data_IF_793949936605
#
_entry.id   IF_793949936605
#
_cell.length_a   1.000
_cell.length_b   1.000
_cell.length_c   1.000
_cell.angle_alpha   90.00
_cell.angle_beta   90.00
_cell.angle_gamma   90.00
#
_symmetry.space_group_name_H-M   'P 1'
#
loop_
_entity.id
_entity.type
_entity.pdbx_description
1 polymer ?
#
# COMPACT_ATOMS: atom_id res chain seq x y z
N UNK A 1 5.74 12.75 -3.78
CA UNK A 1 4.72 12.27 -3.51
C UNK A 1 3.75 13.12 -4.73
N UNK A 2 2.87 13.02 -5.36
CA UNK A 2 2.46 14.09 -6.51
C UNK A 2 0.99 14.28 -6.42
N UNK A 3 0.86 15.84 -5.93
CA UNK A 3 -1.06 15.91 -5.63
C UNK A 3 -2.16 16.02 -6.99
N UNK A 4 -2.70 15.65 -7.52
CA UNK A 4 -3.68 16.49 -8.66
C UNK A 4 -5.41 16.21 -7.33
N UNK A 5 -5.99 16.86 -8.54
CA UNK A 5 -7.18 17.44 -8.06
C UNK A 5 -7.82 16.75 -8.84
N UNK A 6 -9.06 15.81 -9.07
CA UNK A 6 -10.31 15.69 -9.98
C UNK A 6 -11.12 15.94 -10.04
N UNK A 7 -12.02 16.52 -10.88
CA UNK A 7 -13.44 17.45 -11.05
C UNK A 7 -14.04 16.17 -12.15
N UNK A 8 -14.88 15.54 -11.64
CA UNK A 8 -16.24 14.88 -12.61
C UNK A 8 -17.25 15.67 -12.73
N UNK A 9 -18.03 15.70 -13.63
CA UNK A 9 -19.23 16.75 -13.63
C UNK A 9 -20.31 16.09 -13.13
N UNK A 10 -20.91 16.98 -12.28
CA UNK A 10 -21.89 16.47 -11.36
C UNK A 10 -21.48 15.04 -9.69
N UNK A 11 -20.43 15.41 -9.66
CA UNK A 11 -19.47 15.00 -8.23
C UNK A 11 -18.76 15.84 -7.53
N UNK A 12 -18.80 15.23 -6.12
CA UNK A 12 -17.61 16.37 -5.49
C UNK A 12 -16.37 16.67 -5.88
N UNK A 13 -15.48 17.31 -5.58
CA UNK A 13 -14.17 17.34 -6.18
C UNK A 13 -12.86 16.46 -5.21
N UNK A 14 -12.57 15.47 -5.77
CA UNK A 14 -11.51 14.65 -5.15
C UNK A 14 -10.04 14.54 -5.48
N UNK A 15 -9.51 15.26 -4.44
CA UNK A 15 -8.01 15.71 -3.86
C UNK A 15 -7.38 13.51 -4.30
N UNK A 16 -6.57 13.95 -5.03
CA UNK A 16 -5.72 12.44 -4.94
C UNK A 16 -4.36 13.01 -4.40
N UNK A 17 -3.75 11.53 -4.05
CA UNK A 17 -2.12 11.81 -4.19
C UNK A 17 -1.40 10.64 -4.59
N UNK A 18 -0.72 10.66 -6.03
CA UNK A 18 -0.19 9.61 -6.78
C UNK A 18 1.53 9.94 -6.22
N UNK A 19 1.84 8.56 -5.66
CA UNK A 19 3.13 8.32 -5.03
C UNK A 19 4.05 7.82 -6.94
N UNK A 20 5.23 8.02 -6.85
CA UNK A 20 5.92 7.58 -8.03
C UNK A 20 6.03 6.16 -8.34
N UNK A 21 4.92 6.12 -9.91
CA UNK A 21 4.44 4.67 -10.44
C UNK A 21 3.53 4.94 -11.04
N UNK A 22 3.26 4.04 -12.08
CA UNK A 22 2.28 4.16 -13.53
C UNK A 22 1.06 3.52 -13.51
N UNK A 23 0.12 4.64 -13.57
CA UNK A 23 -1.27 4.46 -12.97
C UNK A 23 -1.88 4.73 -14.30
N UNK A 24 -2.86 3.01 -14.33
CA UNK A 24 -4.03 3.42 -15.74
C UNK A 24 -5.14 4.23 -14.87
N UNK A 25 -5.45 4.81 -16.15
CA UNK A 25 -6.68 5.74 -15.44
C UNK A 25 -7.63 5.38 -16.93
N UNK A 26 -9.18 5.11 -16.51
CA UNK A 26 -9.84 5.18 -17.63
C UNK A 26 -11.71 4.67 -16.62
N UNK A 27 -12.24 4.45 -17.89
CA UNK A 27 -13.85 3.86 -16.64
C UNK A 27 -13.57 2.32 -16.51
N UNK A 28 -12.65 1.49 -17.03
CA UNK A 28 -12.73 0.13 -16.27
C UNK A 28 -12.85 0.23 -14.95
N UNK A 29 -13.32 -0.79 -14.04
CA UNK A 29 -12.71 -1.08 -12.95
C UNK A 29 -11.91 -1.82 -12.13
N UNK A 30 -10.39 -2.01 -13.34
CA UNK A 30 -9.53 -2.65 -13.07
C UNK A 30 -8.63 -1.37 -13.86
N UNK A 31 -8.99 -0.36 -13.50
CA UNK A 31 -8.20 1.13 -13.68
C UNK A 31 -7.68 1.36 -12.54
N UNK A 32 -5.95 1.95 -12.19
CA UNK A 32 -6.25 2.14 -10.44
C UNK A 32 -6.81 3.38 -10.30
N UNK A 33 -7.31 4.81 -11.45
CA UNK A 33 -8.02 5.49 -11.21
C UNK A 33 -9.15 5.23 -12.34
N UNK A 34 -10.11 5.32 -11.56
CA UNK A 34 -11.36 4.98 -12.07
C UNK A 34 -11.92 6.17 -12.59
N UNK A 35 -12.09 6.89 -13.63
CA UNK A 35 -13.12 7.83 -14.01
C UNK A 35 -14.58 7.72 -14.59
N UNK A 36 -15.61 8.07 -13.87
CA UNK A 36 -16.87 7.22 -14.60
C UNK A 36 -17.16 8.47 -15.31
N UNK A 37 -16.87 9.03 -15.99
CA UNK A 37 -17.11 10.08 -16.57
C UNK A 37 -17.79 10.19 -18.66
N UNK A 38 -18.72 10.92 -18.78
CA UNK A 38 -18.81 10.44 -20.43
C UNK A 38 -17.82 10.36 -21.22
N UNK A 39 -17.35 10.06 -22.57
CA UNK A 39 -16.19 10.03 -23.19
C UNK A 39 -14.45 9.30 -22.46
N UNK A 40 -15.01 8.96 -21.33
CA UNK A 40 -13.64 8.18 -20.84
C UNK A 40 -13.60 6.33 -21.42
N UNK A 41 -12.63 5.98 -21.97
CA UNK A 41 -13.14 4.82 -22.51
C UNK A 41 -12.18 3.69 -21.31
N UNK A 42 -12.45 2.33 -21.42
CA UNK A 42 -11.85 1.76 -20.15
C UNK A 42 -10.22 1.72 -19.98
N UNK A 43 -9.93 2.05 -21.04
CA UNK A 43 -8.08 2.05 -20.86
C UNK A 43 -7.49 3.32 -21.72
N UNK A 44 -7.75 4.81 -20.74
CA UNK A 44 -7.68 5.86 -21.65
C UNK A 44 -6.45 6.19 -21.85
N UNK A 45 -5.79 6.28 -20.74
CA UNK A 45 -4.56 7.29 -20.71
C UNK A 45 -3.73 6.46 -19.30
N UNK A 46 -2.40 6.87 -19.48
CA UNK A 46 -1.61 6.77 -18.39
C UNK A 46 -0.70 7.77 -17.68
N UNK A 47 -1.04 7.20 -16.03
CA UNK A 47 -0.08 8.62 -15.33
C UNK A 47 1.04 7.95 -15.13
N UNK A 48 2.09 8.62 -15.52
CA UNK A 48 3.39 8.48 -14.69
C UNK A 48 3.48 9.14 -14.12
N UNK A 49 3.62 9.40 -12.43
CA UNK A 49 3.89 10.16 -11.89
C UNK A 49 5.97 10.35 -11.32
N UNK A 50 6.31 10.89 -10.76
CA UNK A 50 7.53 10.47 -10.41
C UNK A 50 7.30 11.81 -9.09
N UNK A 51 8.53 11.66 -8.73
CA UNK A 51 8.75 12.58 -7.16
C UNK A 51 9.04 13.72 -7.71
N UNK A 52 8.47 14.52 -8.62
CA UNK A 52 8.86 15.52 -9.01
C UNK A 52 7.82 16.20 -10.58
N UNK A 53 7.47 15.05 -11.18
CA UNK A 53 7.26 15.31 -12.21
C UNK A 53 5.99 14.12 -12.41
N UNK A 54 4.65 14.69 -13.42
CA UNK A 54 3.94 13.83 -13.87
C UNK A 54 4.33 14.16 -15.79
N UNK A 55 4.06 12.65 -15.98
CA UNK A 55 3.69 12.56 -17.51
C UNK A 55 2.69 11.90 -17.49
N UNK A 56 1.77 11.82 -18.76
CA UNK A 56 0.64 11.45 -19.06
C UNK A 56 0.83 10.96 -20.66
N UNK A 57 0.54 9.54 -20.84
CA UNK A 57 0.95 8.44 -21.98
C UNK A 57 -0.75 8.44 -22.75
N UNK A 58 -1.32 8.99 -24.09
CA UNK A 58 -2.84 8.76 -24.19
C UNK A 58 -2.59 7.10 -24.70
N UNK A 59 -3.58 6.32 -24.76
CA UNK A 59 -3.81 4.93 -24.56
C UNK A 59 -4.78 4.54 -26.12
N UNK A 60 -5.17 5.72 -26.56
CA UNK A 60 -6.13 6.04 -27.81
C UNK A 60 -7.37 6.46 -27.50
N UNK A 61 -7.53 7.11 -25.82
CA UNK A 61 -8.74 7.88 -25.49
C UNK A 61 -9.02 9.75 -25.96
N UNK A 62 -7.88 9.80 -26.31
CA UNK A 62 -7.59 11.21 -26.38
C UNK A 62 -7.75 11.93 -25.11
N UNK A 63 -6.31 12.88 -25.04
CA UNK A 63 -6.07 13.67 -24.13
C UNK A 63 -6.08 14.84 -24.15
N UNK A 64 -6.38 15.81 -23.47
CA UNK A 64 -6.45 17.12 -24.00
C UNK A 64 -5.24 18.13 -22.24
N UNK A 65 -4.38 18.85 -22.58
CA UNK A 65 -3.71 19.37 -21.54
C UNK A 65 -3.63 20.47 -22.17
N UNK A 66 -4.13 21.86 -21.32
CA UNK A 66 -4.66 22.96 -21.32
C UNK A 66 -5.03 23.42 -22.63
N UNK A 67 -6.03 22.85 -23.39
CA UNK A 67 -6.46 22.83 -24.15
C UNK A 67 -6.09 22.49 -25.44
N UNK A 68 -4.75 22.01 -25.48
CA UNK A 68 -4.35 21.38 -27.04
C UNK A 68 -4.80 19.59 -26.93
N UNK A 69 -5.02 19.16 -27.94
CA UNK A 69 -5.49 17.42 -27.85
C UNK A 69 -4.01 16.89 -28.43
N UNK A 70 -3.90 15.90 -27.57
CA UNK A 70 -2.44 14.82 -27.85
C UNK A 70 -3.16 13.67 -27.61
N UNK A 71 -2.79 13.02 -29.12
CA UNK A 71 -3.13 11.52 -29.13
C UNK A 71 -1.65 10.88 -29.53
N UNK A 72 -1.94 9.77 -28.70
CA UNK A 72 -0.86 8.29 -28.73
C UNK A 72 1.18 9.10 -28.32
N UNK A 73 1.15 9.93 -27.64
CA UNK A 73 1.76 10.96 -27.02
C UNK A 73 1.88 10.38 -25.90
N UNK A 74 3.12 10.63 -24.99
CA UNK A 74 3.54 10.83 -24.14
C UNK A 74 3.98 12.35 -23.74
N UNK A 75 2.81 13.14 -22.98
CA UNK A 75 2.98 14.41 -22.78
C UNK A 75 3.36 14.98 -21.00
N UNK A 76 4.41 15.75 -21.18
CA UNK A 76 4.78 15.93 -19.58
C UNK A 76 3.97 17.13 -19.04
N UNK A 77 3.34 16.89 -18.30
CA UNK A 77 2.08 17.74 -17.17
C UNK A 77 2.97 18.81 -16.18
N UNK A 78 2.79 19.66 -16.16
CA UNK A 78 3.79 20.90 -15.26
C UNK A 78 2.64 21.13 -14.17
N UNK A 79 3.35 21.51 -12.85
CA UNK A 79 2.00 21.71 -11.90
C UNK A 79 1.23 23.05 -12.27
N UNK A 80 0.22 23.04 -11.86
CA UNK A 80 -1.04 23.78 -12.58
C UNK A 80 -1.83 23.74 -13.94
N UNK A 81 -0.83 22.55 -15.16
CA UNK A 81 -1.54 22.05 -16.22
C UNK A 81 -3.23 21.72 -15.77
N UNK A 82 -3.90 21.60 -16.36
CA UNK A 82 -5.25 21.37 -16.72
C UNK A 82 -5.84 20.16 -17.30
N UNK A 83 -5.69 18.89 -17.29
CA UNK A 83 -5.44 17.67 -18.41
C UNK A 83 -7.27 17.53 -18.32
N UNK A 84 -7.74 16.82 -19.38
CA UNK A 84 -9.03 16.96 -19.98
C UNK A 84 -9.00 15.28 -20.44
N UNK A 85 -9.60 14.00 -19.90
CA UNK A 85 -9.94 13.15 -19.81
C UNK A 85 -11.15 12.62 -20.06
N UNK A 86 -11.81 12.93 -21.28
CA UNK A 86 -13.52 12.79 -22.02
C UNK A 86 -13.64 14.11 -21.61
N UNK A 87 -14.83 13.87 -20.39
CA UNK A 87 -16.02 14.83 -19.74
C UNK A 87 -15.17 15.34 -18.30
N UNK A 88 -13.95 14.67 -17.45
CA UNK A 88 -13.02 14.74 -16.89
C UNK A 88 -12.18 15.56 -16.79
N UNK A 89 -12.09 16.55 -15.53
CA UNK A 89 -10.93 17.42 -15.16
C UNK A 89 -9.88 17.16 -14.39
N UNK A 90 -8.39 17.23 -14.66
CA UNK A 90 -7.52 16.76 -13.93
C UNK A 90 -6.95 17.86 -13.35
N UNK A 91 -6.49 19.05 -12.50
CA UNK A 91 -5.61 19.78 -12.11
C UNK A 91 -4.61 18.80 -11.76
N UNK A 92 -3.58 19.11 -11.93
CA UNK A 92 -1.45 18.98 -11.46
C UNK A 92 -1.70 20.09 -10.37
N UNK A 93 -1.70 19.91 -8.97
CA UNK A 93 -1.42 20.45 -7.94
C UNK A 93 0.19 20.73 -7.71
N UNK A 94 1.26 19.56 -8.24
CA UNK A 94 2.54 19.05 -7.88
C UNK A 94 2.68 18.55 -6.80
N UNK A 95 4.15 18.35 -6.03
CA UNK A 95 4.37 18.21 -4.69
C UNK A 95 4.60 19.31 -4.16
N UNK A 96 4.09 18.82 -2.55
CA UNK A 96 4.00 20.11 -1.44
C UNK A 96 5.03 20.45 -1.58
N UNK A 97 5.52 21.70 -1.83
CA UNK A 97 6.38 22.58 -1.10
C UNK A 97 6.15 23.20 -0.17
N UNK A 98 7.00 22.56 1.10
CA UNK A 98 6.72 22.72 2.10
C UNK A 98 6.71 24.10 2.41
N UNK A 99 6.30 25.12 1.98
CA UNK A 99 6.52 26.50 1.79
C UNK A 99 5.32 27.51 1.48
N UNK A 100 4.29 27.38 1.76
CA UNK A 100 3.61 28.57 2.40
C UNK A 100 2.41 27.86 3.14
N UNK A 101 2.41 27.58 4.61
CA UNK A 101 0.89 28.55 5.27
C UNK A 101 1.42 28.11 7.15
N UNK A 102 2.30 29.43 7.09
CA UNK A 102 2.41 29.66 8.55
C UNK A 102 1.09 30.42 8.73
N UNK A 103 0.43 29.09 9.51
CA UNK A 103 -0.97 30.32 10.49
C UNK A 103 -0.23 31.10 11.43
N UNK A 104 -0.83 32.10 11.02
CA UNK A 104 -1.18 33.64 11.94
C UNK A 104 -0.92 33.73 13.60
N UNK A 105 -0.30 33.75 14.15
CA UNK A 105 -0.78 33.60 15.66
C UNK A 105 -1.80 33.92 15.92
N UNK A 106 -2.81 33.59 16.68
CA UNK A 106 -3.61 33.74 16.75
C UNK A 106 -3.70 34.95 18.90
N UNK A 107 -3.95 36.50 18.24
CA UNK A 107 -4.18 37.03 19.59
C UNK A 107 -4.29 36.55 21.16
N UNK A 108 -3.13 37.01 22.23
CA UNK A 108 -4.00 36.49 23.32
C UNK A 108 -4.89 37.08 23.80
N UNK A 109 -6.15 35.74 24.56
CA UNK A 109 -6.92 35.71 25.29
C UNK A 109 -6.72 35.57 26.62
N UNK A 110 -7.14 36.69 27.49
CA UNK A 110 -5.99 36.45 29.21
C UNK A 110 -6.36 34.54 29.67
N UNK A 111 -5.86 34.30 30.45
CA UNK A 111 -5.42 32.94 30.73
C UNK A 111 -6.39 32.95 32.40
N UNK A 112 -6.95 31.58 32.93
CA UNK A 112 -7.62 31.64 33.61
C UNK A 112 -6.48 31.13 34.30
N UNK A 113 -7.14 30.85 36.16
CA UNK A 113 -5.86 30.54 37.44
C UNK A 113 -5.61 29.18 37.30
N UNK A 114 -4.24 28.28 38.12
CA UNK A 114 -3.98 27.77 37.56
C UNK A 114 -4.50 26.33 38.27
N UNK A 115 -4.87 25.01 37.98
CA UNK A 115 -5.58 23.92 38.65
C UNK A 115 -3.82 23.63 38.75
N UNK A 116 -3.75 22.29 39.12
CA UNK A 116 -2.73 21.45 39.72
C UNK A 116 -1.92 20.47 38.44
N UNK A 117 -0.78 20.36 38.49
CA UNK A 117 -0.23 19.82 36.81
C UNK A 117 -0.57 18.03 37.35
N UNK A 118 -1.32 17.49 36.49
CA UNK A 118 -1.48 16.24 36.00
C UNK A 118 0.17 16.03 35.37
N UNK A 119 0.18 14.74 36.00
CA UNK A 119 2.16 13.82 35.34
C UNK A 119 2.18 14.50 33.58
N UNK A 120 3.09 15.19 33.38
CA UNK A 120 3.63 15.59 32.08
C UNK A 120 4.00 14.35 31.15
N UNK A 121 3.22 14.69 30.02
CA UNK A 121 3.53 13.61 28.92
C UNK A 121 5.76 13.57 28.64
N UNK A 122 5.85 12.11 28.48
CA UNK A 122 7.38 12.05 28.26
C UNK A 122 7.73 12.76 27.12
N UNK A 123 8.64 14.01 27.52
CA UNK A 123 9.34 14.84 26.26
C UNK A 123 9.67 14.15 25.36
N UNK A 124 9.33 15.22 24.26
CA UNK A 124 9.58 14.83 22.78
C UNK A 124 10.98 15.30 22.74
N UNK A 125 11.96 14.21 22.83
CA UNK A 125 13.50 15.01 22.69
C UNK A 125 13.82 13.96 21.29
N UNK A 126 14.10 14.69 20.05
CA UNK A 126 14.59 13.96 19.16
C UNK A 126 13.40 13.47 18.33
N UNK A 127 14.00 13.76 17.14
CA UNK A 127 13.58 12.97 15.57
C UNK A 127 14.54 12.05 15.50
N UNK A 128 13.83 10.73 16.65
CA UNK A 128 15.24 9.92 16.14
C UNK A 128 14.57 9.20 14.45
N UNK A 129 15.34 9.78 13.61
CA UNK A 129 14.83 8.48 12.62
C UNK A 129 14.80 7.13 13.12
N UNK A 130 14.03 6.17 12.61
CA UNK A 130 14.00 5.06 13.18
C UNK A 130 14.53 4.28 11.22
N UNK A 131 15.82 3.38 12.16
CA UNK A 131 16.40 3.05 11.26
C UNK A 131 16.12 1.90 10.43
N UNK A 132 16.27 1.68 8.60
CA UNK A 132 15.71 0.40 8.29
C UNK A 132 16.37 -0.49 8.42
N UNK A 133 15.60 -2.11 8.58
CA UNK A 133 16.64 -3.37 8.95
C UNK A 133 16.07 -3.82 7.04
N UNK A 134 17.10 -4.46 6.48
CA UNK A 134 17.12 -4.44 5.44
C UNK A 134 16.76 -5.88 5.25
N UNK A 135 15.73 -6.79 4.99
CA UNK A 135 15.97 -8.30 5.11
C UNK A 135 15.23 -9.03 3.89
N UNK A 136 14.55 -8.27 3.05
CA UNK A 136 14.44 -9.35 2.31
C UNK A 136 14.95 -9.52 1.24
N UNK A 137 16.14 -8.47 0.99
CA UNK A 137 17.36 -8.29 0.04
C UNK A 137 16.73 -7.88 -1.59
N UNK A 138 15.91 -6.69 -1.57
CA UNK A 138 15.92 -6.51 -2.47
C UNK A 138 16.14 -4.57 -2.08
N UNK A 139 16.78 -3.63 -3.54
CA UNK A 139 17.06 -2.98 -3.52
C UNK A 139 15.77 -1.95 -2.45
N UNK A 140 15.96 -1.17 -1.64
CA UNK A 140 14.93 0.02 -1.25
C UNK A 140 14.53 0.78 -2.18
N UNK A 141 15.49 1.09 -3.31
CA UNK A 141 13.80 2.01 -4.57
C UNK A 141 13.97 1.09 -5.71
N UNK A 142 13.74 -0.11 -5.04
CA UNK A 142 12.97 -0.82 -5.84
C UNK A 142 11.28 -1.25 -5.45
N UNK A 143 11.31 -1.46 -3.83
CA UNK A 143 10.27 -1.57 -2.98
C UNK A 143 9.44 -1.08 -3.37
N UNK A 144 8.88 -0.10 -3.81
CA UNK A 144 7.62 0.68 -4.10
C UNK A 144 7.21 -0.42 -5.45
N UNK A 145 8.07 -0.94 -6.47
CA UNK A 145 7.52 -1.14 -7.23
C UNK A 145 7.31 -2.80 -7.33
N UNK A 146 8.26 -3.58 -6.74
CA UNK A 146 7.88 -4.71 -6.38
C UNK A 146 6.47 -4.52 -4.97
N UNK A 147 6.06 -4.19 -4.70
CA UNK A 147 4.94 -3.66 -3.80
C UNK A 147 4.08 -3.40 -4.66
N UNK A 148 3.91 -2.84 -5.63
CA UNK A 148 3.27 -2.81 -6.71
C UNK A 148 2.44 -4.03 -7.71
N UNK A 149 3.84 -4.88 -7.86
CA UNK A 149 4.13 -6.20 -8.79
C UNK A 149 3.15 -6.94 -7.74
N UNK A 150 3.46 -7.11 -6.55
CA UNK A 150 2.64 -7.81 -5.22
C UNK A 150 1.18 -8.05 -5.65
N UNK A 151 0.63 -6.28 -5.12
CA UNK A 151 -0.66 -5.84 -5.29
C UNK A 151 -1.10 -6.79 -6.57
N UNK A 152 -1.17 -6.28 -7.44
CA UNK A 152 -1.39 -6.60 -8.64
C UNK A 152 -1.29 -7.96 -9.13
N UNK A 153 -0.28 -9.22 -8.53
CA UNK A 153 -0.20 -10.45 -8.55
C UNK A 153 -1.22 -11.14 -7.54
N UNK A 154 -1.44 -10.70 -6.53
CA UNK A 154 -2.68 -10.92 -5.49
C UNK A 154 -4.03 -10.31 -5.81
N UNK A 155 -4.22 -9.79 -6.62
CA UNK A 155 -5.54 -9.61 -7.49
C UNK A 155 -5.83 -10.40 -8.20
N UNK A 156 -4.93 -10.70 -9.25
CA UNK A 156 -4.82 -12.16 -9.96
C UNK A 156 -5.08 -13.51 -10.12
N UNK A 157 -4.25 -13.50 -8.28
CA UNK A 157 -4.09 -14.87 -7.64
C UNK A 157 -5.42 -15.08 -7.19
N UNK A 158 -6.54 -14.09 -6.56
CA UNK A 158 -7.81 -14.42 -6.11
C UNK A 158 -8.76 -14.46 -7.04
N UNK A 159 -8.33 -14.21 -8.41
CA UNK A 159 -9.28 -14.21 -9.11
C UNK A 159 -9.31 -15.84 -10.18
N UNK A 160 -7.84 -16.62 -10.10
CA UNK A 160 -7.60 -17.35 -10.92
C UNK A 160 -7.82 -18.50 -9.59
N UNK A 161 -7.13 -18.64 -8.25
CA UNK A 161 -7.42 -19.22 -7.47
C UNK A 161 -8.77 -19.28 -6.42
N UNK A 162 -9.77 -20.36 -6.79
CA UNK A 162 -10.68 -20.51 -5.18
C UNK A 162 -10.16 -21.00 -4.72
N UNK A 163 -8.70 -20.41 -3.65
CA UNK A 163 -8.07 -20.75 -2.66
C UNK A 163 -8.83 -21.55 -1.62
N UNK A 164 -10.02 -20.00 -1.32
CA UNK A 164 -10.44 -20.69 -0.06
C UNK A 164 -11.38 -21.83 -0.33
N UNK A 165 -12.15 -22.54 -1.81
CA UNK A 165 -12.43 -23.81 -1.51
C UNK A 165 -11.53 -25.12 -1.64
N UNK A 166 -10.72 -24.64 -1.85
CA UNK A 166 -9.49 -26.05 -1.78
C UNK A 166 -9.26 -26.10 -0.55
N UNK A 167 -8.88 -25.40 0.42
CA UNK A 167 -8.57 -25.64 1.53
C UNK A 167 -9.59 -26.00 2.21
N UNK A 168 -11.05 -25.71 2.20
CA UNK A 168 -11.91 -26.71 2.52
C UNK A 168 -12.19 -28.10 2.06
N UNK A 169 -11.44 -28.28 1.34
CA UNK A 169 -11.62 -29.45 0.35
C UNK A 169 -10.92 -30.57 0.84
N UNK A 170 -9.75 -30.12 1.93
CA UNK A 170 -8.87 -31.30 2.73
C UNK A 170 -7.73 -31.67 1.58
N UNK A 171 -7.52 -30.46 0.66
CA UNK A 171 -5.52 -31.11 -0.28
C UNK A 171 -4.79 -30.64 1.13
N UNK A 172 -4.22 -31.52 0.19
CA UNK A 172 -2.78 -31.27 1.46
C UNK A 172 -1.70 -30.12 1.00
N UNK A 173 -1.21 -29.62 2.26
CA UNK A 173 -0.96 -28.25 2.69
C UNK A 173 0.54 -28.52 0.92
N UNK A 174 1.43 -29.09 1.07
CA UNK A 174 1.86 -29.43 0.02
C UNK A 174 1.63 -29.39 -1.80
N UNK A 175 0.50 -29.82 -2.06
CA UNK A 175 0.16 -29.34 -3.28
C UNK A 175 -0.88 -28.36 -3.31
N UNK A 176 -1.11 -27.45 -2.09
CA UNK A 176 -1.65 -26.10 -2.13
C UNK A 176 -0.30 -25.34 -2.51
N UNK A 177 0.42 -25.50 -1.99
CA UNK A 177 1.60 -24.25 -2.29
C UNK A 177 2.27 -24.77 -3.41
N UNK A 178 2.59 -25.98 -3.99
CA UNK A 178 2.58 -26.34 -5.66
C UNK A 178 2.01 -25.46 -6.28
N UNK A 179 0.76 -25.39 -6.28
CA UNK A 179 -0.89 -24.92 -6.67
C UNK A 179 -0.55 -23.48 -6.92
N UNK A 180 -0.13 -22.79 -5.81
CA UNK A 180 0.03 -21.76 -5.23
C UNK A 180 1.49 -21.31 -6.31
N UNK A 181 2.46 -21.44 -6.25
CA UNK A 181 3.84 -21.68 -6.68
C UNK A 181 3.58 -21.16 -8.28
N UNK A 182 2.93 -22.45 -8.87
CA UNK A 182 2.81 -22.33 -10.37
C UNK A 182 2.09 -21.24 -10.67
N UNK A 183 0.86 -21.15 -9.90
CA UNK A 183 -0.34 -20.12 -10.68
C UNK A 183 0.31 -18.41 -10.46
N UNK A 184 1.47 -18.17 -9.30
CA UNK A 184 1.93 -17.02 -9.10
C UNK A 184 3.08 -16.75 -10.63
N UNK A 185 3.59 -18.04 -10.72
CA UNK A 185 4.78 -18.12 -11.75
C UNK A 185 4.25 -17.78 -12.88
N UNK A 186 2.78 -18.04 -13.45
CA UNK A 186 2.24 -17.69 -14.46
C UNK A 186 1.73 -16.17 -14.28
N UNK A 187 1.08 -15.70 -13.62
CA UNK A 187 0.85 -14.40 -13.38
C UNK A 187 2.20 -13.10 -13.57
N UNK A 188 3.30 -13.79 -13.20
CA UNK A 188 4.61 -12.92 -13.02
C UNK A 188 4.68 -12.80 -14.89
N UNK A 189 4.87 -13.88 -15.82
CA UNK A 189 5.05 -14.26 -16.53
C UNK A 189 4.07 -13.84 -17.57
N UNK A 190 3.19 -13.37 -17.09
CA UNK A 190 2.22 -12.74 -18.45
C UNK A 190 2.11 -11.19 -17.98
N UNK A 191 2.64 -10.62 -16.60
CA UNK A 191 2.94 -9.37 -16.52
C UNK A 191 3.51 -8.53 -17.12
N UNK A 192 4.71 -9.12 -18.03
CA UNK A 192 5.57 -8.98 -18.63
C UNK A 192 6.49 -7.65 -18.27
N UNK A 193 6.63 -7.41 -17.11
CA UNK A 193 7.25 -6.37 -16.76
C UNK A 193 8.64 -6.11 -16.77
N UNK A 194 9.21 -5.76 -16.56
CA UNK A 194 10.83 -5.07 -16.84
C UNK A 194 11.43 -4.84 -15.26
N UNK A 195 12.33 -6.04 -15.03
CA UNK A 195 12.46 -5.48 -13.28
C UNK A 195 13.48 -4.81 -13.09
N UNK A 196 13.59 -4.04 -12.00
CA UNK A 196 14.47 -2.99 -11.35
C UNK A 196 16.34 -4.37 -11.43
N UNK A 197 17.13 -3.12 -11.86
CA UNK A 197 18.72 -3.99 -11.47
C UNK A 197 18.82 -4.23 -9.64
N UNK A 198 18.60 -5.46 -9.56
CA UNK A 198 18.82 -6.31 -8.35
C UNK A 198 17.56 -6.46 -7.29
N UNK A 199 16.49 -6.94 -8.82
CA UNK A 199 15.26 -7.48 -8.33
C UNK A 199 14.94 -9.00 -9.41
N UNK A 200 15.32 -10.19 -8.44
CA UNK A 200 14.74 -11.08 -10.21
C UNK A 200 13.38 -11.45 -9.34
N UNK A 201 12.43 -12.34 -10.38
CA UNK A 201 11.54 -12.82 -10.18
C UNK A 201 11.24 -13.94 -8.88
N UNK A 202 12.24 -14.40 -9.12
CA UNK A 202 12.20 -15.96 -7.55
C UNK A 202 11.75 -14.78 -6.41
N UNK A 203 12.05 -14.10 -5.82
CA UNK A 203 12.32 -13.02 -4.94
C UNK A 203 10.81 -12.83 -4.51
N UNK A 204 10.31 -11.94 -6.13
CA UNK A 204 9.17 -11.61 -5.82
C UNK A 204 7.83 -12.84 -5.51
N UNK A 205 8.21 -14.23 -6.11
CA UNK A 205 7.35 -15.03 -6.03
C UNK A 205 7.39 -15.89 -4.61
N UNK A 206 8.73 -15.65 -3.93
CA UNK A 206 8.86 -15.92 -2.55
C UNK A 206 7.92 -15.25 -1.61
N UNK A 207 8.09 -13.97 -1.39
CA UNK A 207 7.21 -12.93 -1.27
C UNK A 207 5.58 -13.18 -1.33
N UNK A 208 5.24 -13.76 -2.50
CA UNK A 208 3.55 -13.52 -2.82
C UNK A 208 3.38 -15.29 -2.39
N UNK A 209 4.59 -16.22 -2.59
CA UNK A 209 4.05 -17.33 -1.70
C UNK A 209 3.89 -17.47 -0.24
N UNK A 210 4.65 -17.14 0.05
CA UNK A 210 4.22 -16.79 1.74
C UNK A 210 3.49 -15.78 2.60
N UNK A 211 3.22 -15.07 1.43
CA UNK A 211 1.53 -14.42 1.39
C UNK A 211 0.27 -14.93 1.40
N UNK A 212 0.30 -15.49 0.14
CA UNK A 212 -0.53 -16.79 -0.19
C UNK A 212 -0.94 -17.24 0.66
N UNK A 213 -0.24 -18.32 0.95
CA UNK A 213 -0.66 -19.48 2.10
C UNK A 213 0.50 -19.51 3.66
N UNK A 214 1.11 -18.64 3.93
CA UNK A 214 1.92 -18.57 5.02
C UNK A 214 1.53 -17.16 5.98
N UNK A 215 2.48 -16.85 6.57
CA UNK A 215 2.32 -15.65 7.49
C UNK A 215 2.64 -14.22 6.31
N UNK A 216 3.12 -13.99 5.24
CA UNK A 216 3.80 -12.95 4.56
C UNK A 216 4.74 -13.04 5.19
N UNK A 217 5.22 -11.32 5.12
CA UNK A 217 6.59 -11.21 5.37
C UNK A 217 6.83 -11.77 6.87
N UNK A 218 5.89 -11.72 7.58
CA UNK A 218 6.24 -11.96 9.06
C UNK A 218 6.80 -13.40 9.06
N UNK A 219 7.29 -14.53 8.35
CA UNK A 219 7.66 -15.94 8.25
C UNK A 219 9.10 -15.45 7.81
N UNK A 220 9.52 -14.63 7.42
CA UNK A 220 11.33 -14.13 7.74
C UNK A 220 11.49 -13.86 8.62
N UNK A 221 10.69 -12.61 8.95
CA UNK A 221 11.07 -11.97 10.38
C UNK A 221 11.01 -13.14 11.72
N UNK A 222 9.81 -13.79 11.84
CA UNK A 222 9.95 -14.64 12.97
C UNK A 222 11.44 -16.20 12.75
N UNK A 223 11.44 -16.27 11.59
CA UNK A 223 12.66 -17.12 12.01
C UNK A 223 13.95 -16.22 12.32
N UNK A 224 14.18 -15.15 12.43
CA UNK A 224 15.69 -14.47 12.73
C UNK A 224 15.39 -14.27 14.54
N UNK A 225 16.18 -15.46 15.31
CA UNK A 225 16.35 -15.02 16.46
C UNK A 225 16.65 -14.10 17.64
N UNK A 226 17.10 -12.96 16.49
CA UNK A 226 17.99 -11.23 17.26
C UNK A 226 16.38 -10.28 17.45
N UNK A 227 15.50 -10.96 16.96
CA UNK A 227 14.40 -10.09 16.68
C UNK A 227 13.41 -10.38 18.05
N UNK A 228 13.27 -9.14 19.19
CA UNK A 228 12.56 -9.75 20.19
C UNK A 228 10.62 -8.87 20.35
N UNK A 229 10.49 -8.43 18.92
CA UNK A 229 9.58 -8.09 18.92
C UNK A 229 8.86 -7.70 17.17
N UNK A 230 8.17 -7.91 16.56
CA UNK A 230 6.85 -7.29 15.49
C UNK A 230 5.84 -6.76 15.65
N UNK A 231 5.98 -5.34 15.38
CA UNK A 231 4.90 -4.74 15.02
C UNK A 231 4.25 -4.21 13.29
N UNK A 232 3.24 -4.40 13.00
CA UNK A 232 2.58 -4.31 11.81
C UNK A 232 1.40 -3.00 12.18
N UNK A 233 1.63 -1.80 11.51
CA UNK A 233 0.93 -1.04 11.65
C UNK A 233 0.15 -0.27 10.49
N UNK A 234 -0.02 -1.24 9.40
CA UNK A 234 -0.47 -1.36 8.31
C UNK A 234 0.31 -1.97 7.13
N UNK A 235 0.10 -2.10 6.10
CA UNK A 235 0.60 -3.52 5.12
C UNK A 235 2.23 -2.33 4.76
N UNK A 236 2.17 -1.60 4.37
CA UNK A 236 3.69 -0.78 4.66
C UNK A 236 4.37 -0.57 5.27
N UNK A 237 3.93 -1.06 6.75
CA UNK A 237 4.37 -0.49 8.20
C UNK A 237 4.72 -1.38 9.04
N UNK A 238 5.76 -2.48 8.57
CA UNK A 238 6.19 -3.43 9.19
C UNK A 238 7.26 -2.77 10.35
N UNK A 239 7.40 -3.23 11.46
CA UNK A 239 8.56 -2.51 12.52
C UNK A 239 8.63 -3.72 13.03
N UNK A 240 10.33 -3.90 13.82
CA UNK A 240 10.87 -4.40 14.38
C UNK A 240 11.79 -4.40 15.88
N UNK A 241 11.64 -4.86 16.70
CA UNK A 241 12.86 -4.33 17.66
C UNK A 241 13.78 -5.43 17.25
N UNK A 242 15.10 -5.01 17.83
CA UNK A 242 16.51 -5.96 18.15
C UNK A 242 16.85 -5.29 19.10
N UNK A 243 17.70 -5.96 20.25
CA UNK A 243 18.85 -5.43 21.32
C UNK A 243 18.15 -4.21 21.78
N UNK A 244 16.59 -4.45 21.83
CA UNK A 244 16.43 -3.06 22.70
C UNK A 244 16.15 -1.55 21.59
N UNK A 245 16.80 -2.03 20.59
CA UNK A 245 16.28 -0.86 19.14
C UNK A 245 14.78 -1.03 18.43
N UNK A 246 14.65 0.03 18.03
CA UNK A 246 12.98 -0.28 17.29
C UNK A 246 13.97 0.22 15.63
N UNK A 247 13.70 -0.90 14.48
CA UNK A 247 13.62 -0.58 13.24
C UNK A 247 12.51 -0.58 12.31
N UNK A 248 12.60 0.17 11.03
CA UNK A 248 11.59 -0.28 10.45
C UNK A 248 11.93 -1.52 9.53
N UNK A 249 11.48 -2.38 9.02
CA UNK A 249 11.78 -3.38 7.64
C UNK A 249 11.79 -2.58 6.77
N UNK A 250 11.64 -3.30 5.72
CA UNK A 250 11.76 -2.98 3.86
C UNK A 250 10.80 -3.83 3.40
N UNK A 251 10.11 -5.13 4.23
CA UNK A 251 9.53 -5.69 4.04
C UNK A 251 7.81 -4.96 4.13
N UNK A 252 7.19 -5.49 3.39
CA UNK A 252 5.52 -4.89 3.28
C UNK A 252 4.75 -6.17 2.73
N UNK A 253 3.59 -6.27 3.37
CA UNK A 253 2.10 -6.86 2.72
C UNK A 253 2.05 -5.84 1.32
N UNK A 254 1.24 -7.17 0.49
CA UNK A 254 -0.03 -6.29 -0.04
C UNK A 254 -0.48 -5.37 -0.13
N UNK A 255 -1.14 -5.60 1.04
CA UNK A 255 -2.73 -5.12 0.79
C UNK A 255 -3.10 -5.44 3.05
N UNK A 256 -4.06 -4.52 3.45
CA UNK A 256 -4.51 -4.64 4.69
C UNK A 256 -5.52 -5.93 4.81
N UNK A 257 -5.59 -6.54 3.36
CA UNK A 257 -6.86 -8.16 3.40
C UNK A 257 -5.12 -8.96 3.79
N UNK A 258 -4.22 -9.21 3.21
CA UNK A 258 -3.17 -9.76 3.49
C UNK A 258 -2.75 -9.91 5.37
N UNK A 259 -2.82 -8.38 5.70
CA UNK A 259 -2.28 -8.22 6.99
C UNK A 259 -3.55 -9.07 7.77
N UNK A 260 -4.99 -8.72 7.74
CA UNK A 260 -5.74 -9.48 8.47
C UNK A 260 -5.87 -10.82 7.94
N UNK A 261 -5.61 -11.50 6.70
CA UNK A 261 -5.39 -13.17 6.97
C UNK A 261 -4.11 -14.08 7.28
N UNK A 262 -2.97 -12.94 7.28
CA UNK A 262 -1.95 -13.16 8.34
C UNK A 262 -2.36 -13.28 10.17
N UNK A 263 -3.25 -12.45 10.61
CA UNK A 263 -3.41 -12.40 11.53
C UNK A 263 -4.61 -13.76 11.74
N UNK A 264 -5.55 -13.80 10.64
CA UNK A 264 -6.80 -14.83 11.36
C UNK A 264 -5.35 -16.61 11.56
N UNK A 265 -4.84 -16.10 10.26
CA UNK A 265 -4.08 -17.53 10.66
C UNK A 265 -3.44 -17.91 11.60
N UNK A 266 -3.01 -17.10 12.20
CA UNK A 266 -2.41 -17.24 13.74
C UNK A 266 -2.63 -17.50 14.95
N UNK A 267 -4.27 -17.03 14.63
CA UNK A 267 -5.27 -17.07 15.78
C UNK A 267 -6.15 -18.28 15.53
N UNK A 268 -6.30 -18.54 14.37
CA UNK A 268 -7.23 -20.02 14.16
C UNK A 268 -7.03 -21.20 14.85
N UNK A 269 -5.40 -21.04 15.09
CA UNK A 269 -5.26 -22.81 15.61
C UNK A 269 -5.36 -22.66 17.12
N UNK A 270 -5.64 -21.60 18.03
CA UNK A 270 -5.71 -21.20 19.13
C UNK A 270 -6.93 -21.06 19.19
N UNK A 271 -8.06 -21.63 18.67
CA UNK A 271 -9.92 -21.04 18.50
C UNK A 271 -10.08 -20.01 19.02
N UNK A 272 -9.40 -18.42 18.64
CA UNK A 272 -9.63 -17.40 18.58
C UNK A 272 -10.09 -16.79 17.57
N UNK A 273 -10.75 -16.00 17.21
CA UNK A 273 -11.43 -15.26 15.84
C UNK A 273 -11.60 -13.74 16.25
N UNK A 274 -10.96 -13.46 14.97
CA UNK A 274 -10.63 -11.60 14.71
C UNK A 274 -12.05 -11.38 13.63
N UNK A 275 -12.37 -10.77 13.75
CA UNK A 275 -13.49 -10.00 12.62
C UNK A 275 -13.67 -8.33 12.89
N UNK A 276 -14.70 -8.23 12.10
CA UNK A 276 -15.72 -6.43 11.99
C UNK A 276 -16.93 -6.72 13.43
N UNK A 277 -17.38 -7.96 13.85
CA UNK A 277 -17.67 -8.15 14.97
C UNK A 277 -17.11 -8.42 16.16
N UNK A 278 -15.55 -8.43 16.54
CA UNK A 278 -14.96 -9.21 17.44
C UNK A 278 -13.67 -8.20 16.90
N UNK A 279 -13.48 -6.91 17.02
CA UNK A 279 -12.46 -6.45 15.93
C UNK A 279 -11.25 -6.72 16.92
N UNK A 280 -10.95 -7.40 17.96
CA UNK A 280 -9.38 -7.61 18.95
C UNK A 280 -9.56 -8.86 19.28
N UNK A 281 -8.17 -8.99 19.66
CA UNK A 281 -7.58 -10.31 20.25
C UNK A 281 -6.20 -10.06 20.89
N UNK A 282 -5.86 -10.72 22.19
CA UNK A 282 -4.80 -10.93 22.62
C UNK A 282 -4.93 -12.75 23.41
N UNK A 283 -3.61 -13.02 22.90
CA UNK A 283 -3.47 -14.58 22.44
C UNK A 283 -2.19 -14.92 23.22
N UNK A 284 -1.70 -16.08 23.54
CA UNK A 284 -0.52 -16.63 23.81
C UNK A 284 -0.54 -17.90 22.70
N UNK A 285 0.70 -17.69 21.75
CA UNK A 285 1.25 -18.96 21.03
C UNK A 285 1.87 -19.85 21.78
N UNK A 286 1.94 -21.41 20.91
CA UNK A 286 2.44 -22.44 21.30
C UNK A 286 3.98 -22.60 22.05
N UNK A 287 4.67 -21.16 21.32
CA UNK A 287 5.91 -21.13 21.25
C UNK A 287 5.90 -20.06 22.65
N UNK A 288 4.95 -20.05 23.19
CA UNK A 288 5.18 -18.85 24.39
C UNK A 288 4.71 -17.33 24.26
N UNK A 289 5.32 -16.93 22.49
CA UNK A 289 5.29 -15.87 22.42
C UNK A 289 3.80 -15.18 22.36
N UNK A 290 3.48 -13.56 22.32
CA UNK A 290 2.22 -13.07 22.12
C UNK A 290 2.18 -12.48 21.17
N UNK A 291 0.71 -12.20 20.63
CA UNK A 291 0.20 -11.55 20.17
C UNK A 291 -0.91 -10.87 20.01
N UNK A 292 -1.21 -9.24 19.88
CA UNK A 292 -2.44 -8.69 19.77
C UNK A 292 -2.48 -8.51 18.64
N UNK A 293 -3.65 -7.99 18.19
CA UNK A 293 -3.99 -7.33 16.92
C UNK A 293 -5.88 -6.90 17.06
N UNK A 294 -5.49 -5.74 16.45
CA UNK A 294 -6.51 -4.71 16.14
C UNK A 294 -6.97 -4.72 15.20
N UNK A 295 -7.98 -4.28 14.52
CA UNK A 295 -8.30 -4.37 13.03
C UNK A 295 -9.77 -3.16 13.12
N UNK A 296 -9.87 -2.78 11.74
CA UNK A 296 -11.04 -2.03 11.53
C UNK A 296 -12.38 -2.51 12.43
N UNK A 297 -13.53 -2.16 12.73
CA UNK A 297 -13.10 -0.58 13.19
C UNK A 297 -13.13 0.47 14.01
N UNK A 298 -11.95 -0.25 14.87
CA UNK A 298 -11.48 -0.02 16.21
C UNK A 298 -10.01 0.66 15.61
N UNK A 299 -9.45 0.41 14.68
CA UNK A 299 -7.81 0.94 13.84
C UNK A 299 -8.62 1.64 12.99
N UNK A 300 -7.45 2.93 13.21
CA UNK A 300 -8.44 3.66 12.01
C UNK A 300 -7.05 4.36 10.92
N UNK A 301 -5.86 3.67 10.87
CA UNK A 301 -5.10 3.69 10.13
C UNK A 301 -5.08 1.99 9.13
N UNK A 302 -5.45 1.19 9.36
CA UNK A 302 -5.65 -0.08 9.26
C UNK A 302 -5.39 -0.94 10.00
N UNK A 303 -5.36 -2.81 10.11
CA UNK A 303 -4.84 -3.21 10.86
C UNK A 303 -3.92 -3.55 11.52
#
# INVERSE_FOLDING_TARGET
MYEILIRIPGRDEIKARLVPGTYRVGSSPASHLTLNAPGVVPRHCQFIATDTDLKIADLGGGIEVDGEAFHDTTVHIRPGSRVRIGEAEILALGTEDREAQKPEPPKPVPAPPPHTPAPRPLNNQGKHEIPILAVSGIPLAARPFVQEIKRLAHIELLKRLNLKRMVLAGTAQEDLEKKAKDTIHEIISELTVTLPAGVTTDKIERELVHEAIGLGPLEDLIAMPEISEIMVNGPDSVYVETKGVLHKTDMAFADNHQVIAAIERIVSPLGRRIDESSPMVDARLQDGSRVNAIIPPLSLVGP
#
